data_IF_964167222333
#
_entry.id   IF_964167222333
#
_cell.length_a   1.000
_cell.length_b   1.000
_cell.length_c   1.000
_cell.angle_alpha   90.00
_cell.angle_beta   90.00
_cell.angle_gamma   90.00
#
_symmetry.space_group_name_H-M   'P 1'
#
loop_
_entity.id
_entity.type
_entity.pdbx_description
1 polymer ?
#
# COMPACT_ATOMS: atom_id res chain seq x y z
N UNK A 1 16.23 25.02 -16.59
CA UNK A 1 17.70 25.00 -16.02
C UNK A 1 17.52 23.87 -14.52
N UNK A 2 17.31 22.68 -15.16
CA UNK A 2 17.67 21.75 -13.88
C UNK A 2 19.53 21.36 -13.89
N UNK A 3 19.70 21.49 -12.58
CA UNK A 3 21.06 21.30 -12.21
C UNK A 3 20.57 19.63 -11.44
N UNK A 4 21.23 18.50 -12.42
CA UNK A 4 20.94 17.18 -11.55
C UNK A 4 22.64 17.21 -10.41
N UNK A 5 22.08 16.89 -9.13
CA UNK A 5 22.76 16.73 -8.29
C UNK A 5 23.14 15.15 -7.74
N UNK A 6 24.21 14.64 -8.41
CA UNK A 6 24.35 13.14 -8.01
C UNK A 6 24.81 13.25 -6.62
N UNK A 7 23.52 12.00 -5.96
CA UNK A 7 23.53 11.69 -4.51
C UNK A 7 25.15 10.31 -4.94
N UNK A 8 25.89 11.10 -4.71
CA UNK A 8 27.52 9.94 -4.59
C UNK A 8 27.37 9.44 -2.88
N UNK A 9 27.65 7.89 -3.09
CA UNK A 9 27.86 7.13 -2.38
C UNK A 9 29.20 7.42 -1.54
N UNK A 10 29.20 7.93 -0.89
CA UNK A 10 30.73 7.98 0.44
C UNK A 10 30.10 7.57 1.20
N UNK A 11 30.96 6.31 1.91
CA UNK A 11 30.54 5.51 2.83
C UNK A 11 29.91 6.16 4.11
N UNK A 12 29.18 5.69 5.01
CA UNK A 12 28.39 5.63 6.44
C UNK A 12 30.20 5.33 6.73
N UNK A 13 30.77 6.04 7.59
CA UNK A 13 31.79 5.14 8.42
C UNK A 13 31.25 5.58 9.81
N UNK A 14 30.12 4.45 9.83
CA UNK A 14 29.86 4.18 11.24
C UNK A 14 31.35 4.50 12.23
N UNK A 15 31.43 5.46 12.65
CA UNK A 15 32.21 5.94 14.16
C UNK A 15 31.20 5.14 14.97
N UNK A 16 31.42 3.71 15.82
CA UNK A 16 30.78 2.71 16.67
C UNK A 16 32.07 3.42 17.86
N UNK A 17 31.57 4.04 18.69
CA UNK A 17 32.38 4.38 19.76
C UNK A 17 32.43 3.12 20.59
N UNK A 18 33.48 2.46 20.64
CA UNK A 18 34.52 1.44 21.36
C UNK A 18 34.49 2.24 22.40
N UNK A 19 33.25 1.71 23.57
CA UNK A 19 33.98 1.59 24.99
C UNK A 19 34.53 1.01 25.33
N UNK A 20 35.57 0.66 25.39
CA UNK A 20 36.66 0.15 26.36
C UNK A 20 35.85 -0.31 27.65
N UNK A 21 35.53 -1.22 27.93
CA UNK A 21 34.56 -1.80 29.11
C UNK A 21 35.55 -1.58 30.35
N UNK A 22 35.03 -0.95 31.47
CA UNK A 22 36.38 -0.69 32.48
C UNK A 22 36.67 -1.87 33.07
N UNK A 23 37.89 -2.22 32.93
CA UNK A 23 39.03 -2.85 33.72
C UNK A 23 38.42 -2.78 35.31
N UNK A 24 37.96 -4.35 35.98
CA UNK A 24 37.52 -4.32 36.95
C UNK A 24 38.84 -3.72 37.88
N UNK A 25 38.56 -2.80 38.61
CA UNK A 25 38.98 -1.94 39.55
C UNK A 25 39.82 -3.00 40.45
N UNK A 26 41.65 -2.41 40.14
CA UNK A 26 42.23 -3.11 40.88
C UNK A 26 42.17 -2.55 41.86
N UNK A 27 41.56 -3.18 43.56
CA UNK A 27 41.49 -2.52 44.49
C UNK A 27 42.71 -1.86 44.92
N UNK A 28 43.05 -0.71 45.12
CA UNK A 28 44.49 0.31 45.13
C UNK A 28 44.42 0.19 46.93
N UNK A 29 45.62 -0.65 47.29
CA UNK A 29 46.04 -0.30 48.37
C UNK A 29 46.02 1.34 49.23
N UNK A 30 44.95 0.48 50.18
CA UNK A 30 44.59 2.32 50.89
C UNK A 30 43.00 2.25 50.91
N UNK A 31 42.49 1.98 50.02
CA UNK A 31 41.22 2.36 49.86
C UNK A 31 39.93 1.66 50.68
N UNK A 32 38.48 2.33 51.30
CA UNK A 32 38.22 1.95 52.57
C UNK A 32 37.18 0.87 51.72
N UNK A 33 36.76 0.13 52.88
CA UNK A 33 35.81 -1.08 51.98
C UNK A 33 34.86 -0.77 52.19
N UNK A 34 33.63 -1.04 50.87
CA UNK A 34 32.07 -0.89 51.68
C UNK A 34 31.57 -1.73 52.75
N UNK A 35 31.25 -0.96 53.43
CA UNK A 35 30.58 -1.67 54.56
C UNK A 35 28.94 -2.40 54.74
N UNK A 36 28.90 -3.37 55.11
CA UNK A 36 27.56 -4.33 54.69
C UNK A 36 26.29 -3.14 55.04
N UNK A 37 25.28 -3.41 54.50
CA UNK A 37 23.90 -2.36 54.83
C UNK A 37 23.56 -2.88 56.15
N UNK A 38 23.59 -2.20 56.73
CA UNK A 38 22.68 -1.95 58.67
C UNK A 38 21.26 -1.67 58.62
N UNK A 39 21.39 -1.12 60.37
CA UNK A 39 19.85 -0.18 60.24
C UNK A 39 20.27 0.94 60.93
N UNK A 40 20.18 2.10 61.11
CA UNK A 40 20.76 3.20 62.10
C UNK A 40 21.15 2.65 63.52
N UNK A 41 20.58 1.90 63.83
CA UNK A 41 20.20 1.36 65.26
C UNK A 41 21.86 0.96 65.72
N UNK A 42 22.31 -0.03 64.57
CA UNK A 42 23.55 -1.03 64.54
C UNK A 42 24.92 -0.38 63.89
N UNK A 43 24.66 1.29 64.11
CA UNK A 43 25.87 1.84 63.13
C UNK A 43 26.37 2.13 65.08
N UNK A 44 28.19 1.78 64.66
CA UNK A 44 29.48 1.90 65.26
C UNK A 44 28.90 3.60 66.21
N UNK A 45 29.64 4.01 67.10
CA UNK A 45 29.23 5.11 68.20
C UNK A 45 30.80 5.61 67.70
N UNK A 46 31.41 5.03 68.01
CA UNK A 46 33.39 5.51 67.96
C UNK A 46 33.98 5.30 66.43
N UNK A 47 33.39 4.07 65.63
CA UNK A 47 34.09 4.16 64.44
C UNK A 47 32.69 4.36 63.28
N UNK A 48 33.07 5.24 62.55
CA UNK A 48 32.12 5.72 61.28
C UNK A 48 32.90 5.44 59.87
N UNK A 49 33.00 3.95 59.69
CA UNK A 49 33.56 2.99 58.17
C UNK A 49 32.30 3.77 57.38
N UNK A 50 31.25 4.21 57.55
CA UNK A 50 29.99 4.54 56.70
C UNK A 50 30.71 5.94 56.38
N UNK A 51 30.64 6.65 57.31
CA UNK A 51 31.17 8.24 56.78
C UNK A 51 33.14 8.43 56.28
N UNK A 52 33.35 7.30 56.23
CA UNK A 52 34.99 7.23 55.27
C UNK A 52 34.69 6.98 54.13
N UNK A 53 33.97 5.55 53.91
CA UNK A 53 33.44 5.17 53.01
C UNK A 53 33.09 6.29 52.30
N UNK A 54 31.61 6.86 52.80
CA UNK A 54 31.29 7.85 52.19
C UNK A 54 32.17 9.40 51.54
N UNK A 55 32.82 9.20 52.23
CA UNK A 55 33.75 10.90 51.94
C UNK A 55 34.72 9.94 50.90
N UNK A 56 35.00 8.86 51.09
CA UNK A 56 35.57 7.89 49.76
C UNK A 56 35.05 8.32 48.51
N UNK A 57 33.78 8.23 48.40
CA UNK A 57 32.76 8.04 47.54
C UNK A 57 32.85 9.18 46.68
N UNK A 58 32.45 10.41 47.75
CA UNK A 58 32.29 11.45 47.28
C UNK A 58 33.81 12.49 46.73
N UNK A 59 35.00 11.64 47.29
CA UNK A 59 35.89 12.31 46.86
C UNK A 59 36.02 11.62 45.13
N UNK A 60 35.86 10.61 44.95
CA UNK A 60 35.90 9.75 43.90
C UNK A 60 34.94 10.69 42.78
N UNK A 61 33.64 11.32 43.06
CA UNK A 61 32.59 11.62 42.77
C UNK A 61 33.10 13.05 41.98
N UNK A 62 34.17 13.71 43.45
CA UNK A 62 34.68 15.14 43.04
C UNK A 62 35.86 15.07 42.19
N UNK A 63 36.95 14.04 42.37
CA UNK A 63 37.69 13.69 41.53
C UNK A 63 37.56 13.72 39.88
N UNK A 64 36.66 13.14 39.70
CA UNK A 64 35.71 12.67 38.38
C UNK A 64 35.30 14.25 37.64
N UNK A 65 34.63 14.77 38.64
CA UNK A 65 34.12 16.42 38.26
C UNK A 65 35.58 17.29 37.68
N UNK A 66 36.35 16.86 38.50
CA UNK A 66 37.08 18.02 38.08
C UNK A 66 38.07 18.03 36.47
N UNK A 67 37.94 17.01 36.03
CA UNK A 67 38.18 17.10 34.67
C UNK A 67 37.39 18.28 33.62
N UNK A 68 37.74 19.55 33.02
CA UNK A 68 37.20 20.27 32.43
C UNK A 68 36.70 19.54 31.26
N UNK A 69 37.66 18.98 30.51
CA UNK A 69 36.93 18.02 29.12
C UNK A 69 35.65 17.56 29.47
N UNK A 70 35.50 16.65 30.69
CA UNK A 70 34.24 16.06 30.98
C UNK A 70 33.36 16.99 30.87
N UNK A 71 33.60 18.15 31.92
CA UNK A 71 32.14 19.28 32.46
C UNK A 71 31.74 19.96 30.91
N UNK A 72 32.81 19.94 29.49
CA UNK A 72 32.63 20.56 28.63
C UNK A 72 31.98 19.49 27.81
N UNK A 73 32.12 18.32 27.58
CA UNK A 73 31.69 16.87 26.28
C UNK A 73 30.52 16.31 27.25
N UNK A 74 30.33 16.51 28.61
CA UNK A 74 29.34 15.87 29.11
C UNK A 74 27.69 16.30 28.53
N UNK A 75 27.46 17.50 28.76
CA UNK A 75 26.32 18.15 28.12
C UNK A 75 25.82 17.85 26.80
N UNK A 76 26.73 18.37 25.72
CA UNK A 76 26.25 17.79 24.24
C UNK A 76 26.18 15.89 24.34
N UNK A 77 26.67 15.54 24.76
CA UNK A 77 26.84 13.69 24.69
C UNK A 77 25.50 13.15 25.34
N UNK A 78 25.23 13.83 26.39
CA UNK A 78 24.02 13.79 27.18
C UNK A 78 22.69 14.32 26.49
N UNK A 79 22.82 15.41 26.04
CA UNK A 79 21.65 16.16 24.62
C UNK A 79 21.75 15.37 23.63
N UNK A 80 22.63 14.65 23.09
CA UNK A 80 22.42 13.61 21.81
C UNK A 80 21.56 12.11 22.39
N UNK A 81 22.40 11.89 23.30
CA UNK A 81 21.86 10.70 24.21
C UNK A 81 20.31 10.84 24.46
N UNK A 82 19.98 11.45 25.20
CA UNK A 82 18.75 12.24 25.65
C UNK A 82 17.57 11.85 24.29
N UNK A 83 18.18 12.58 23.63
CA UNK A 83 17.16 12.95 22.26
C UNK A 83 17.05 11.55 21.40
N UNK A 84 18.12 10.69 20.99
CA UNK A 84 17.85 9.53 20.77
C UNK A 84 17.48 8.39 21.66
N UNK A 85 17.31 8.90 23.13
CA UNK A 85 16.42 7.63 23.86
C UNK A 85 15.04 7.89 23.59
N UNK A 86 14.98 9.55 23.77
CA UNK A 86 13.25 9.75 23.45
C UNK A 86 12.92 9.07 22.05
N UNK A 87 13.84 9.11 21.11
CA UNK A 87 13.46 9.00 19.55
C UNK A 87 13.17 7.42 19.62
N UNK A 88 13.75 6.62 20.09
CA UNK A 88 13.49 5.37 20.21
C UNK A 88 12.83 4.76 20.45
N UNK A 89 12.41 5.53 21.96
CA UNK A 89 10.93 4.84 22.86
C UNK A 89 9.64 5.69 22.00
N UNK A 90 9.90 6.85 21.60
CA UNK A 90 8.41 7.00 20.92
C UNK A 90 8.16 6.48 19.09
N UNK A 91 9.07 5.54 19.02
CA UNK A 91 9.35 5.11 17.58
C UNK A 91 8.65 3.29 18.23
N UNK A 92 8.78 2.95 19.04
CA UNK A 92 8.42 1.82 19.89
C UNK A 92 6.45 1.72 19.93
N UNK A 93 6.65 3.01 20.42
CA UNK A 93 5.09 3.00 20.89
C UNK A 93 4.12 3.18 20.06
N UNK A 94 4.74 3.76 18.77
CA UNK A 94 3.77 4.45 16.96
C UNK A 94 3.92 2.95 16.53
N UNK A 95 4.88 1.85 16.47
CA UNK A 95 5.20 0.46 16.20
C UNK A 95 4.00 -0.07 16.64
N UNK A 96 3.88 -0.19 18.00
CA UNK A 96 3.32 -1.25 18.66
C UNK A 96 1.18 -0.60 18.25
N UNK A 97 1.17 0.72 18.34
CA UNK A 97 -0.38 1.57 18.10
C UNK A 97 -0.56 0.76 16.51
N UNK A 98 0.59 0.92 15.44
CA UNK A 98 0.27 0.40 14.07
C UNK A 98 -0.04 -0.79 13.88
N UNK A 99 0.78 -1.78 14.56
CA UNK A 99 0.80 -2.58 15.15
C UNK A 99 -0.54 -3.51 15.48
N UNK A 100 -1.48 -2.76 15.88
CA UNK A 100 -2.09 -3.69 16.98
C UNK A 100 -3.67 -2.90 15.84
N UNK A 101 -3.72 -1.58 15.51
CA UNK A 101 -4.33 -1.13 14.48
C UNK A 101 -4.75 -2.07 13.25
N UNK A 102 -3.76 -2.13 12.81
CA UNK A 102 -3.37 -3.62 11.79
C UNK A 102 -3.82 -4.82 11.89
N UNK A 103 -3.72 -5.19 13.19
CA UNK A 103 -4.39 -6.80 12.97
C UNK A 103 -5.98 -6.74 13.60
N UNK A 104 -6.31 -5.57 14.15
CA UNK A 104 -7.43 -5.20 14.69
C UNK A 104 -8.41 -4.82 13.55
N UNK A 105 -7.70 -4.39 12.11
CA UNK A 105 -8.39 -3.90 10.66
C UNK A 105 -8.23 -5.29 10.46
N UNK A 106 -7.71 -5.52 10.05
CA UNK A 106 -7.15 -7.24 9.36
C UNK A 106 -8.92 -7.82 9.94
N UNK A 107 -8.83 -8.15 11.45
CA UNK A 107 -9.89 -9.15 11.92
C UNK A 107 -11.13 -8.93 11.51
N UNK A 108 -11.51 -7.40 11.92
CA UNK A 108 -12.68 -6.92 11.09
C UNK A 108 -13.19 -7.05 10.05
N UNK A 109 -12.12 -6.72 9.10
CA UNK A 109 -12.35 -6.81 7.79
C UNK A 109 -12.68 -8.42 7.55
N UNK A 110 -11.70 -9.75 7.83
CA UNK A 110 -12.01 -10.92 8.01
C UNK A 110 -13.81 -11.28 8.03
N UNK A 111 -13.93 -10.68 9.20
CA UNK A 111 -15.15 -11.05 9.77
C UNK A 111 -16.33 -10.15 8.92
N UNK A 112 -16.25 -9.31 8.55
CA UNK A 112 -17.07 -8.58 7.35
C UNK A 112 -17.23 -9.40 6.60
N UNK A 113 -15.65 -9.98 5.54
CA UNK A 113 -16.14 -10.72 4.31
C UNK A 113 -16.58 -12.19 4.95
N UNK A 114 -16.54 -12.85 5.99
CA UNK A 114 -17.51 -13.32 6.60
C UNK A 114 -19.05 -13.57 6.68
N UNK A 115 -19.28 -12.76 7.63
CA UNK A 115 -20.80 -12.35 7.22
C UNK A 115 -21.24 -12.08 6.10
N UNK A 116 -20.29 -11.10 5.16
CA UNK A 116 -21.18 -10.96 4.07
C UNK A 116 -21.46 -12.28 2.79
N UNK A 117 -20.36 -13.25 3.01
CA UNK A 117 -20.39 -15.05 2.58
C UNK A 117 -21.27 -15.66 3.02
N UNK A 118 -22.09 -15.28 4.42
CA UNK A 118 -23.14 -15.94 5.02
C UNK A 118 -24.26 -16.12 4.32
N UNK A 119 -25.09 -17.29 3.50
CA UNK A 119 -26.20 -17.93 2.77
C UNK A 119 -27.49 -16.55 3.22
N UNK A 120 -27.54 -16.36 4.49
CA UNK A 120 -28.74 -15.76 5.05
C UNK A 120 -28.53 -14.29 4.38
N UNK A 121 -27.08 -13.65 4.14
CA UNK A 121 -27.12 -12.28 3.82
C UNK A 121 -27.18 -12.02 2.72
N UNK A 122 -28.53 -12.42 1.17
CA UNK A 122 -28.17 -12.43 0.03
C UNK A 122 -28.08 -10.74 -0.19
N UNK A 123 -29.28 -10.27 0.24
CA UNK A 123 -29.77 -8.87 -0.21
C UNK A 123 -28.20 -7.68 0.53
N UNK A 124 -27.80 -8.16 1.89
CA UNK A 124 -26.62 -7.06 2.17
C UNK A 124 -25.42 -7.62 1.14
N UNK A 125 -25.41 -8.37 0.45
CA UNK A 125 -23.81 -8.90 -0.60
C UNK A 125 -24.37 -7.48 -2.12
N UNK A 126 -25.36 -7.70 -2.44
CA UNK A 126 -25.98 -6.84 -3.53
C UNK A 126 -25.98 -5.27 -3.17
N UNK A 127 -25.88 -5.09 -2.53
CA UNK A 127 -26.12 -3.94 -1.36
C UNK A 127 -24.90 -3.42 -1.48
N UNK A 128 -23.55 -4.30 -1.07
CA UNK A 128 -22.20 -3.89 -1.09
C UNK A 128 -21.83 -4.16 -2.58
N UNK A 129 -21.96 -4.71 -3.31
CA UNK A 129 -21.93 -4.89 -4.75
C UNK A 129 -22.24 -3.31 -5.23
N UNK A 130 -23.14 -3.00 -4.87
CA UNK A 130 -23.86 -1.65 -5.63
C UNK A 130 -22.96 -0.54 -5.12
N UNK A 131 -22.38 -0.82 -3.63
CA UNK A 131 -22.00 0.36 -3.20
C UNK A 131 -20.08 0.39 -3.40
N UNK A 132 -19.86 -0.32 -3.88
CA UNK A 132 -18.77 -0.71 -5.34
C UNK A 132 -18.54 0.02 -5.96
N UNK A 133 -19.67 -0.20 -6.89
CA UNK A 133 -19.72 0.76 -8.21
C UNK A 133 -20.11 2.04 -7.99
N UNK A 134 -20.66 2.40 -7.08
CA UNK A 134 -21.02 3.88 -6.66
C UNK A 134 -19.38 4.43 -5.98
N UNK A 135 -18.35 3.20 -5.15
CA UNK A 135 -17.39 3.98 -4.81
C UNK A 135 -16.66 4.47 -6.53
N UNK A 136 -16.69 3.34 -7.10
CA UNK A 136 -15.83 3.41 -8.53
C UNK A 136 -16.19 4.68 -9.06
N UNK A 137 -17.40 4.74 -9.32
CA UNK A 137 -17.72 6.05 -9.57
C UNK A 137 -17.72 7.41 -9.19
N UNK A 138 -17.53 7.37 -8.24
CA UNK A 138 -16.79 8.74 -7.28
C UNK A 138 -15.33 8.84 -7.57
N UNK A 139 -15.29 7.82 -7.84
CA UNK A 139 -13.39 8.08 -8.21
C UNK A 139 -13.39 8.39 -9.63
N UNK A 140 -13.91 7.89 -10.80
CA UNK A 140 -14.14 8.02 -11.85
C UNK A 140 -14.39 9.37 -12.14
N UNK A 141 -15.36 10.47 -10.87
CA UNK A 141 -16.10 11.29 -11.22
C UNK A 141 -15.20 12.95 -11.67
N UNK A 142 -13.85 12.51 -11.92
CA UNK A 142 -12.60 13.88 -12.46
C UNK A 142 -12.95 13.34 -13.97
N UNK A 143 -13.03 12.37 -14.34
CA UNK A 143 -13.17 11.68 -16.25
C UNK A 143 -14.85 12.32 -16.75
N UNK A 144 -14.51 12.01 -18.26
CA UNK A 144 -15.38 12.11 -18.80
C UNK A 144 -16.41 10.91 -18.79
N UNK A 145 -17.58 10.88 -19.25
CA UNK A 145 -18.20 9.49 -19.08
C UNK A 145 -17.58 8.31 -19.12
N UNK A 146 -17.12 7.73 -19.87
CA UNK A 146 -16.14 6.74 -20.42
C UNK A 146 -15.83 6.67 -19.14
N UNK A 147 -14.80 6.97 -18.53
CA UNK A 147 -14.28 7.04 -17.65
C UNK A 147 -15.03 6.50 -15.85
N UNK A 148 -15.49 7.11 -16.25
CA UNK A 148 -17.19 6.89 -14.92
C UNK A 148 -17.22 5.61 -14.83
N UNK A 149 -17.93 4.96 -16.61
CA UNK A 149 -18.33 3.83 -16.56
C UNK A 149 -17.58 3.13 -16.25
N UNK A 150 -15.93 2.93 -16.51
CA UNK A 150 -15.05 2.10 -16.07
C UNK A 150 -14.84 1.88 -14.68
N UNK A 151 -14.59 3.15 -14.32
CA UNK A 151 -14.23 2.77 -12.87
C UNK A 151 -15.43 2.15 -11.81
N UNK A 152 -16.45 3.05 -12.22
CA UNK A 152 -18.08 2.41 -11.89
C UNK A 152 -17.83 0.46 -12.20
N UNK A 153 -17.69 0.06 -12.71
CA UNK A 153 -17.31 -1.48 -13.47
C UNK A 153 -16.43 -1.89 -13.33
N UNK A 154 -15.09 -1.14 -12.49
CA UNK A 154 -14.11 -1.89 -11.67
C UNK A 154 -14.21 -2.07 -10.27
N UNK A 155 -15.16 -1.33 -9.87
CA UNK A 155 -15.65 -1.10 -8.56
C UNK A 155 -16.84 -2.43 -7.69
N UNK A 156 -17.63 -2.36 -8.99
CA UNK A 156 -18.72 -3.55 -8.98
C UNK A 156 -18.21 -4.36 -8.93
N UNK A 157 -17.20 -4.90 -9.97
CA UNK A 157 -16.54 -6.27 -10.03
C UNK A 157 -15.89 -6.05 -9.43
N UNK A 158 -14.75 -5.86 -8.29
CA UNK A 158 -14.15 -5.74 -7.51
C UNK A 158 -15.15 -6.25 -6.03
N UNK A 159 -16.16 -5.50 -5.69
CA UNK A 159 -16.60 -5.56 -4.68
C UNK A 159 -17.54 -7.32 -5.11
N UNK A 160 -17.94 -7.62 -6.26
CA UNK A 160 -18.54 -8.43 -6.71
C UNK A 160 -18.00 -9.72 -6.37
N UNK A 161 -16.48 -9.60 -6.49
CA UNK A 161 -15.58 -11.01 -6.54
C UNK A 161 -15.40 -11.14 -5.21
N UNK A 162 -15.39 -10.74 -4.68
CA UNK A 162 -15.34 -10.68 -2.31
C UNK A 162 -16.56 -11.13 -2.50
N UNK A 163 -17.48 -10.68 -2.82
CA UNK A 163 -18.87 -10.91 -2.24
C UNK A 163 -19.33 -12.17 -2.81
N UNK A 164 -19.58 -12.82 -3.98
CA UNK A 164 -19.71 -13.67 -4.73
C UNK A 164 -18.43 -14.58 -5.31
N UNK A 165 -17.88 -15.24 -4.77
CA UNK A 165 -15.99 -15.88 -5.50
C UNK A 165 -16.69 -17.00 -6.19
N UNK A 166 -17.41 -17.37 -6.18
CA UNK A 166 -18.18 -18.74 -7.01
C UNK A 166 -18.77 -18.54 -8.35
N UNK A 167 -19.69 -17.18 -8.26
CA UNK A 167 -20.11 -17.17 -9.48
C UNK A 167 -19.31 -16.04 -10.27
N UNK A 168 -18.72 -15.40 -9.67
CA UNK A 168 -17.52 -14.36 -10.26
C UNK A 168 -16.58 -15.38 -11.00
N UNK A 169 -15.63 -16.62 -10.81
CA UNK A 169 -15.25 -17.35 -11.03
C UNK A 169 -15.96 -18.28 -12.48
N UNK A 170 -17.28 -18.68 -12.27
CA UNK A 170 -18.02 -18.80 -13.58
C UNK A 170 -18.41 -17.81 -14.82
N UNK A 171 -18.51 -16.88 -14.40
CA UNK A 171 -18.21 -15.62 -15.16
C UNK A 171 -17.01 -15.44 -15.94
N UNK A 172 -15.99 -15.39 -14.87
CA UNK A 172 -14.81 -15.31 -15.61
C UNK A 172 -14.24 -16.21 -16.65
N UNK A 173 -14.83 -17.45 -16.91
CA UNK A 173 -14.38 -18.83 -17.45
C UNK A 173 -15.31 -18.34 -19.15
N UNK A 174 -17.00 -17.49 -18.72
CA UNK A 174 -17.13 -17.63 -19.72
C UNK A 174 -17.92 -16.84 -20.77
N UNK A 175 -16.95 -15.51 -19.77
CA UNK A 175 -16.92 -14.18 -20.24
C UNK A 175 -17.20 -13.70 -21.71
N UNK A 176 -16.19 -14.54 -22.85
CA UNK A 176 -16.20 -14.02 -23.60
C UNK A 176 -17.28 -14.12 -24.70
N UNK A 177 -17.79 -15.58 -24.41
CA UNK A 177 -19.14 -16.05 -24.87
C UNK A 177 -20.46 -14.85 -24.47
N UNK A 178 -20.47 -15.02 -23.62
CA UNK A 178 -21.70 -13.87 -22.77
C UNK A 178 -21.70 -12.76 -23.07
N UNK A 179 -20.34 -11.79 -23.10
CA UNK A 179 -19.90 -10.30 -23.25
C UNK A 179 -20.60 -9.95 -25.11
N UNK A 180 -20.12 -11.07 -25.77
CA UNK A 180 -20.60 -11.02 -27.06
C UNK A 180 -22.04 -10.76 -27.51
N UNK A 181 -22.68 -11.93 -26.62
CA UNK A 181 -24.42 -12.04 -26.74
C UNK A 181 -24.94 -10.60 -26.34
N UNK A 182 -24.67 -10.41 -25.01
CA UNK A 182 -25.03 -8.83 -24.31
C UNK A 182 -24.82 -7.83 -25.01
N UNK A 183 -23.80 -8.18 -25.78
CA UNK A 183 -22.96 -6.39 -26.72
C UNK A 183 -24.62 -6.72 -28.06
N UNK A 184 -24.35 -8.08 -28.82
CA UNK A 184 -25.29 -8.09 -29.58
C UNK A 184 -26.58 -7.39 -29.53
N UNK A 185 -27.02 -7.90 -28.20
CA UNK A 185 -29.05 -7.82 -27.94
C UNK A 185 -28.72 -6.24 -27.64
N UNK A 186 -27.17 -5.53 -26.99
CA UNK A 186 -27.71 -3.68 -26.58
C UNK A 186 -27.81 -3.26 -27.86
N UNK A 187 -26.91 -3.33 -28.64
CA UNK A 187 -26.54 -2.86 -30.26
C UNK A 187 -28.25 -3.03 -31.31
N UNK A 188 -28.82 -4.15 -30.78
CA UNK A 188 -29.99 -4.53 -31.94
C UNK A 188 -31.02 -3.77 -31.12
N UNK A 189 -31.15 -3.81 -29.88
CA UNK A 189 -32.68 -2.67 -29.09
C UNK A 189 -31.60 -1.28 -29.24
N UNK A 190 -30.44 -0.78 -29.67
CA UNK A 190 -30.47 0.64 -29.76
C UNK A 190 -30.72 1.10 -31.04
N UNK A 191 -30.69 0.07 -32.16
CA UNK A 191 -30.94 -0.12 -33.39
C UNK A 191 -32.41 0.20 -33.78
N UNK A 192 -33.27 -0.43 -32.74
CA UNK A 192 -34.79 -0.93 -32.30
C UNK A 192 -35.04 -2.19 -33.42
N UNK A 193 -34.45 -3.09 -33.98
CA UNK A 193 -34.72 -3.96 -34.68
C UNK A 193 -35.96 -4.84 -34.00
N UNK A 194 -36.68 -4.64 -35.16
CA UNK A 194 -38.20 -5.43 -34.31
C UNK A 194 -37.94 -7.48 -34.46
N UNK A 195 -38.95 -7.64 -34.14
CA UNK A 195 -39.04 -9.53 -34.24
C UNK A 195 -39.27 -9.91 -36.12
N UNK A 196 -37.99 -10.38 -36.50
CA UNK A 196 -38.30 -10.75 -37.95
C UNK A 196 -37.34 -10.20 -38.69
N UNK A 197 -36.24 -9.05 -38.19
CA UNK A 197 -35.25 -8.30 -39.32
C UNK A 197 -34.49 -8.88 -39.05
N UNK A 198 -33.66 -9.25 -40.16
CA UNK A 198 -32.32 -9.56 -40.09
C UNK A 198 -30.70 -9.65 -39.10
N UNK A 199 -30.88 -10.22 -38.10
CA UNK A 199 -30.12 -9.98 -36.37
C UNK A 199 -28.84 -9.31 -37.26
N UNK A 200 -28.10 -8.26 -36.67
CA UNK A 200 -26.86 -7.33 -37.17
C UNK A 200 -25.70 -7.71 -35.52
N UNK A 201 -25.11 -9.16 -36.80
CA UNK A 201 -24.03 -9.46 -35.80
C UNK A 201 -22.86 -8.71 -35.91
N UNK A 202 -22.26 -8.17 -34.51
CA UNK A 202 -21.37 -7.45 -34.80
C UNK A 202 -20.27 -8.26 -34.13
N UNK A 203 -19.10 -8.59 -35.62
CA UNK A 203 -18.03 -9.87 -35.75
C UNK A 203 -16.90 -8.56 -34.21
N UNK A 204 -17.25 -9.27 -33.11
CA UNK A 204 -15.99 -8.77 -32.23
C UNK A 204 -14.85 -9.66 -32.29
N UNK A 205 -13.87 -9.54 -32.06
CA UNK A 205 -12.41 -10.03 -32.24
C UNK A 205 -13.00 -10.94 -30.17
N UNK A 206 -12.20 -12.22 -30.84
CA UNK A 206 -12.40 -13.08 -29.46
C UNK A 206 -11.99 -11.86 -28.26
N UNK A 207 -12.63 -11.39 -27.35
CA UNK A 207 -12.26 -11.17 -25.92
C UNK A 207 -11.70 -11.71 -25.10
N UNK A 208 -10.60 -12.42 -25.26
CA UNK A 208 -9.46 -12.51 -23.91
C UNK A 208 -9.32 -11.72 -23.41
N UNK A 209 -9.19 -11.88 -22.24
CA UNK A 209 -8.61 -10.56 -21.10
C UNK A 209 -7.19 -10.55 -21.42
N UNK A 210 -6.89 -9.22 -22.01
CA UNK A 210 -5.44 -9.25 -22.10
C UNK A 210 -4.56 -9.53 -20.85
N UNK A 211 -3.48 -10.87 -21.26
CA UNK A 211 -2.64 -10.92 -20.37
C UNK A 211 -1.39 -9.65 -19.53
N UNK A 212 -1.47 -9.36 -21.23
CA UNK A 212 -0.61 -7.75 -21.04
C UNK A 212 -0.80 -6.35 -21.65
N UNK A 213 -0.25 -5.56 -21.16
CA UNK A 213 -1.04 -3.93 -21.25
C UNK A 213 -0.56 -3.76 -22.67
N UNK A 214 0.30 -4.44 -23.47
CA UNK A 214 0.74 -4.79 -25.10
C UNK A 214 -0.71 -5.14 -26.02
N UNK A 215 -1.26 -6.11 -25.12
CA UNK A 215 -2.45 -6.85 -26.01
C UNK A 215 -3.74 -5.73 -25.56
N UNK A 216 -3.16 -5.12 -24.55
CA UNK A 216 -4.65 -4.14 -24.47
C UNK A 216 -4.79 -3.11 -25.57
N UNK A 217 -3.71 -2.75 -26.03
CA UNK A 217 -3.30 -1.68 -26.93
C UNK A 217 -3.97 -2.38 -28.02
N UNK A 218 -3.26 -3.57 -28.90
CA UNK A 218 -3.36 -3.56 -29.76
C UNK A 218 -5.08 -4.22 -30.09
N UNK A 219 -5.56 -4.53 -28.67
CA UNK A 219 -7.11 -5.32 -28.60
C UNK A 219 -8.35 -3.67 -28.96
N UNK A 220 -7.15 -2.88 -28.64
CA UNK A 220 -8.47 -1.45 -28.52
C UNK A 220 -8.09 -0.73 -30.10
N UNK A 221 -6.61 -0.92 -30.36
CA UNK A 221 -6.59 -0.35 -31.99
C UNK A 221 -7.48 -1.26 -33.08
N UNK A 222 -7.33 -2.77 -32.92
CA UNK A 222 -8.50 -3.49 -33.59
C UNK A 222 -9.84 -3.06 -33.47
N UNK A 223 -10.33 -2.79 -31.94
CA UNK A 223 -11.50 -2.42 -32.04
C UNK A 223 -12.07 -0.75 -32.26
N UNK A 224 -11.11 -0.49 -32.31
CA UNK A 224 -11.27 1.03 -33.30
C UNK A 224 -11.19 0.79 -34.54
N UNK A 225 -10.39 -0.02 -35.09
CA UNK A 225 -10.49 0.19 -36.52
C UNK A 225 -11.76 -0.91 -36.95
N UNK A 226 -12.17 -1.67 -36.20
CA UNK A 226 -13.70 -2.13 -36.61
C UNK A 226 -14.59 -1.87 -36.07
N UNK A 227 -14.78 -0.48 -34.78
CA UNK A 227 -15.96 0.36 -35.11
C UNK A 227 -15.30 1.13 -36.19
N UNK A 228 -14.36 1.89 -36.94
CA UNK A 228 -14.46 3.06 -37.81
C UNK A 228 -15.35 2.00 -38.98
N UNK A 229 -14.96 0.65 -39.41
CA UNK A 229 -15.20 0.19 -40.58
C UNK A 229 -17.05 -0.47 -40.30
N UNK A 230 -17.27 -0.15 -38.68
CA UNK A 230 -18.56 -0.66 -38.80
C UNK A 230 -19.62 0.61 -38.36
N UNK A 231 -19.04 2.12 -38.65
CA UNK A 231 -19.72 3.30 -38.95
C UNK A 231 -19.48 3.36 -40.13
N UNK A 232 -18.63 3.00 -40.87
CA UNK A 232 -18.89 3.18 -42.52
C UNK A 232 -20.05 2.94 -43.14
N UNK A 233 -20.74 3.38 -43.60
CA UNK A 233 -21.77 2.58 -44.47
C UNK A 233 -21.33 1.83 -45.80
N UNK A 234 -21.86 0.43 -45.85
CA UNK A 234 -21.44 -0.45 -46.87
C UNK A 234 -21.07 0.51 -47.78
N UNK A 235 -20.21 -0.26 -48.85
CA UNK A 235 -19.99 0.72 -50.41
C UNK A 235 -21.68 -0.14 -50.84
N UNK A 236 -22.15 1.17 -51.41
CA UNK A 236 -23.72 0.60 -51.98
C UNK A 236 -22.99 -0.03 -53.22
N UNK A 237 -23.51 -1.32 -53.30
CA UNK A 237 -23.56 -2.04 -55.05
C UNK A 237 -24.75 -1.47 -55.98
N UNK A 238 -24.33 -0.36 -56.17
CA UNK A 238 -25.16 0.03 -56.94
C UNK A 238 -24.56 1.21 -57.94
N UNK A 239 -23.98 0.98 -59.60
CA UNK A 239 -23.56 1.92 -60.33
C UNK A 239 -22.08 1.55 -60.52
N UNK A 240 -21.82 -0.12 -61.38
CA UNK A 240 -21.13 -0.09 -62.67
C UNK A 240 -21.70 -1.37 -63.55
N UNK A 241 -23.05 -1.33 -63.44
CA UNK A 241 -23.50 -1.95 -64.75
C UNK A 241 -24.25 -0.80 -65.98
N UNK A 242 -23.20 -0.06 -66.33
CA UNK A 242 -23.22 0.34 -67.84
C UNK A 242 -22.46 0.94 -68.55
N UNK A 243 -22.22 -0.64 -69.45
CA UNK A 243 -21.60 -0.12 -70.60
C UNK A 243 -22.13 1.27 -71.31
N UNK A 244 -21.36 1.61 -72.40
CA UNK A 244 -21.58 2.32 -73.58
C UNK A 244 -20.52 1.63 -74.35
N UNK A 245 -20.90 1.44 -75.47
CA UNK A 245 -20.14 0.96 -76.81
C UNK A 245 -18.81 1.44 -77.57
N UNK A 246 -18.26 1.21 -77.92
CA UNK A 246 -17.03 1.69 -78.94
C UNK A 246 -18.06 2.58 -80.07
N UNK A 247 -16.84 3.74 -80.62
CA UNK A 247 -17.25 4.09 -81.41
C UNK A 247 -15.36 4.70 -82.10
N UNK A 248 -15.02 3.92 -83.07
CA UNK A 248 -13.96 4.85 -83.65
C UNK A 248 -14.11 6.24 -84.02
N UNK A 249 -13.03 7.15 -83.84
CA UNK A 249 -12.16 7.37 -85.09
C UNK A 249 -11.27 8.64 -84.41
#
# INVERSE_FOLDING_TARGET
>A
MLRKVAIGTTGVIALIPTVSAATPLQEKPGEPLKPPPMRPSDLPIYEAPHAEYGEYVHSLSDSNKSSYLRSVLQPPVRAVRETAEIGIAHSESVLHTVQDNYHEFRDRSDWIVKYLREEDNKDIRYGAVVMGGLTGFIFGLRGGFIRRVFYAGIGTTAMGAICFPEETKELAKNNGALAKQYINIAYNFLYGVKPGDPQLEVKFPDLSLPKSFSEFVDLTVSLAVSAKQAIMPPPSKDTADDKPSESKE
#
